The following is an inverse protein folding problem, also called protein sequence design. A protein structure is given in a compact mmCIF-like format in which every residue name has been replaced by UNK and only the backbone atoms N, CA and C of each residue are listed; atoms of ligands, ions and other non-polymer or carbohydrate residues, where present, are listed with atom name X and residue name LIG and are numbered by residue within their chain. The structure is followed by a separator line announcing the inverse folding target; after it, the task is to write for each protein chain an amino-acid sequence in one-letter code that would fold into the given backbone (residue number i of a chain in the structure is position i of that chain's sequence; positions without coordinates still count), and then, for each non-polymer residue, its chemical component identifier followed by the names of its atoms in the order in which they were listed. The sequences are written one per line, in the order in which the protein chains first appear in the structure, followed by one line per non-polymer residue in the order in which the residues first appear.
data_IF_844524622445
#
_entry.id   IF_844524622445
#
_cell.length_a   1.000
_cell.length_b   1.000
_cell.length_c   1.000
_cell.angle_alpha   90.00
_cell.angle_beta   90.00
_cell.angle_gamma   90.00
#
_symmetry.space_group_name_H-M   'P 1'
#
loop_
_entity.id
_entity.type
_entity.pdbx_description
1 polymer ?
#
# COMPACT_ATOMS: atom_id res chain seq x y z
N UNK A 1 -14.15 -14.29 4.75
CA UNK A 1 -13.00 -12.85 4.60
C UNK A 1 -11.97 -13.78 4.16
N UNK A 2 -10.35 -12.70 4.23
CA UNK A 2 -9.24 -13.41 3.97
C UNK A 2 -8.51 -12.75 3.67
N UNK A 3 -7.13 -12.21 3.84
CA UNK A 3 -6.22 -11.55 4.21
C UNK A 3 -5.88 -11.37 2.85
N UNK A 4 -5.72 -11.87 1.56
CA UNK A 4 -5.87 -11.77 0.74
C UNK A 4 -6.60 -9.81 0.39
N UNK A 5 -7.39 -9.91 0.99
CA UNK A 5 -8.22 -8.17 0.56
C UNK A 5 -7.37 -7.51 1.34
N UNK A 6 -6.60 -7.25 2.25
CA UNK A 6 -6.05 -6.82 2.72
C UNK A 6 -5.28 -5.76 1.85
N UNK A 7 -5.53 -4.28 1.62
CA UNK A 7 -4.69 -3.38 0.50
C UNK A 7 -3.67 -2.62 1.15
N UNK A 8 -2.69 -2.66 0.85
CA UNK A 8 -1.73 -1.99 0.48
C UNK A 8 -2.06 -0.25 1.20
N UNK A 9 -3.28 0.40 0.52
CA UNK A 9 -4.26 1.66 1.00
C UNK A 9 -4.80 1.45 2.75
N UNK A 10 -5.08 0.50 2.66
CA UNK A 10 -5.26 0.38 4.42
C UNK A 10 -4.18 0.52 5.25
N UNK A 11 -3.55 -0.26 5.16
CA UNK A 11 -1.99 -0.17 5.71
C UNK A 11 -1.55 0.93 5.94
N UNK A 12 -0.88 1.82 4.63
CA UNK A 12 -0.67 2.68 4.69
C UNK A 12 -1.70 4.21 5.25
N UNK A 13 -2.99 4.13 5.02
CA UNK A 13 -3.87 5.06 5.50
C UNK A 13 -3.77 4.67 7.31
N UNK A 14 -3.82 3.69 7.83
CA UNK A 14 -4.05 3.67 9.39
C UNK A 14 -2.55 4.33 9.74
N UNK A 15 -1.39 4.33 9.26
CA UNK A 15 -0.27 5.13 9.61
C UNK A 15 -0.78 6.31 9.75
N UNK A 16 -1.53 6.99 8.49
CA UNK A 16 -1.81 8.03 7.87
C UNK A 16 -2.78 8.43 8.99
N UNK A 17 -3.41 7.64 9.44
CA UNK A 17 -4.15 8.08 11.06
C UNK A 17 -3.63 8.27 12.48
N UNK A 18 -2.62 7.73 12.23
CA UNK A 18 -1.49 8.03 13.34
C UNK A 18 -1.82 6.70 14.40
N UNK A 19 -1.75 5.22 13.83
CA UNK A 19 -1.58 3.88 14.23
C UNK A 19 -0.08 3.95 14.24
N UNK A 20 0.57 3.74 15.48
CA UNK A 20 1.93 3.58 16.21
C UNK A 20 2.08 2.15 15.39
N UNK A 21 1.01 1.03 15.36
CA UNK A 21 1.83 0.07 14.92
C UNK A 21 0.05 -0.97 13.89
N UNK A 22 0.64 -1.69 12.84
CA UNK A 22 -0.24 -2.74 11.71
C UNK A 22 0.16 -3.59 11.94
N UNK A 23 -1.08 -5.13 12.50
CA UNK A 23 -0.68 -6.43 12.57
C UNK A 23 -1.64 -6.72 12.00
N UNK A 24 -1.14 -7.54 10.68
CA UNK A 24 -2.05 -8.45 9.45
C UNK A 24 -2.42 -10.09 10.31
N UNK A 25 -3.48 -10.63 10.82
CA UNK A 25 -3.32 -12.03 11.18
C UNK A 25 -4.10 -12.81 10.06
N UNK A 26 -3.84 -14.00 9.28
CA UNK A 26 -3.78 -14.88 8.28
C UNK A 26 -3.79 -16.42 9.13
N UNK A 27 -4.33 -17.51 7.70
CA UNK A 27 -3.99 -18.57 8.40
C UNK A 27 -2.57 -18.86 7.68
N UNK A 28 -1.93 -20.06 8.55
CA UNK A 28 -0.70 -20.83 7.38
C UNK A 28 -1.05 -20.64 6.39
N UNK A 29 0.40 -20.70 6.25
CA UNK A 29 0.97 -20.63 3.94
C UNK A 29 0.70 -22.16 4.08
N UNK A 30 0.00 -22.52 3.19
CA UNK A 30 -0.79 -23.62 3.06
C UNK A 30 -1.95 -24.34 3.30
N UNK A 31 -2.43 -23.67 4.40
CA UNK A 31 -3.89 -23.48 5.28
C UNK A 31 -4.63 -22.73 4.50
N UNK A 32 -4.85 -21.92 3.23
CA UNK A 32 -5.71 -20.88 2.92
C UNK A 32 -7.03 -21.50 3.33
N UNK A 33 -8.13 -21.13 3.61
CA UNK A 33 -9.72 -21.70 3.33
C UNK A 33 -10.18 -21.09 1.86
N UNK A 34 -9.25 -20.11 1.05
CA UNK A 34 -9.45 -19.80 -0.74
C UNK A 34 -8.37 -20.39 -1.34
N UNK A 35 -9.02 -21.35 -2.44
CA UNK A 35 -7.80 -21.72 -3.30
C UNK A 35 -7.24 -20.85 -4.14
N UNK A 36 -7.32 -19.39 -3.95
CA UNK A 36 -6.40 -18.44 -4.44
C UNK A 36 -5.30 -18.15 -3.68
N UNK A 37 -5.17 -18.75 -2.26
CA UNK A 37 -3.90 -18.61 -1.56
C UNK A 37 -3.72 -17.05 -0.85
N UNK A 38 -4.66 -15.92 -0.84
CA UNK A 38 -4.60 -14.97 -0.29
C UNK A 38 -3.68 -14.65 0.73
N UNK A 39 -3.48 -15.17 1.04
CA UNK A 39 -2.23 -15.19 2.74
C UNK A 39 -0.76 -15.03 1.71
N UNK A 40 0.03 -16.00 0.87
CA UNK A 40 0.70 -16.18 0.12
C UNK A 40 0.65 -14.13 -0.60
N UNK A 41 -0.21 -13.67 -1.16
CA UNK A 41 -0.52 -12.81 -1.86
C UNK A 41 -0.62 -11.14 -0.74
N UNK A 42 -1.23 -11.96 0.70
CA UNK A 42 -0.29 -10.40 1.35
C UNK A 42 0.61 -10.66 2.34
N UNK A 43 1.74 -11.46 2.24
CA UNK A 43 3.06 -11.88 2.70
C UNK A 43 3.99 -10.45 1.47
N UNK A 44 3.15 -10.87 0.18
CA UNK A 44 4.10 -10.24 -0.75
C UNK A 44 3.53 -8.79 -0.85
N UNK A 45 2.62 -8.48 -0.29
CA UNK A 45 2.01 -7.32 -0.45
C UNK A 45 2.68 -6.45 0.63
N UNK A 46 2.76 -7.21 1.92
CA UNK A 46 3.70 -6.71 3.14
C UNK A 46 4.47 -6.41 2.94
N UNK A 47 5.58 -6.85 2.36
CA UNK A 47 7.05 -6.99 2.17
C UNK A 47 6.99 -5.45 1.16
N UNK A 48 6.28 -5.29 0.29
CA UNK A 48 6.34 -4.11 -0.61
C UNK A 48 6.24 -3.09 0.49
N UNK A 49 4.87 -3.17 1.38
CA UNK A 49 4.24 -2.29 2.20
C UNK A 49 5.33 -1.62 2.76
N UNK A 50 6.44 -2.50 3.48
CA UNK A 50 7.35 -2.33 4.39
C UNK A 50 8.64 -1.30 3.73
N UNK A 51 8.57 -1.38 2.71
CA UNK A 51 9.72 -0.74 1.72
C UNK A 51 9.13 1.23 1.43
N UNK A 52 7.86 0.96 1.53
CA UNK A 52 6.76 2.05 1.25
C UNK A 52 6.82 2.90 2.62
N UNK A 53 6.70 1.82 3.59
CA UNK A 53 6.88 3.11 5.12
C UNK A 53 8.19 3.38 5.36
N UNK A 54 9.58 2.52 4.92
CA UNK A 54 10.65 3.04 5.40
C UNK A 54 10.98 4.16 4.12
N UNK A 55 10.90 4.40 3.38
CA UNK A 55 10.60 5.42 2.11
C UNK A 55 10.12 6.61 2.92
N UNK A 56 8.67 6.43 3.47
CA UNK A 56 8.07 7.54 4.13
C UNK A 56 8.83 8.05 5.70
N UNK A 57 9.55 7.28 6.45
CA UNK A 57 10.23 7.51 7.46
C UNK A 57 9.34 6.83 8.54
N UNK A 58 9.03 5.56 8.33
CA UNK A 58 8.26 5.01 9.74
C UNK A 58 8.91 3.55 9.28
N UNK A 59 9.32 3.11 10.61
CA UNK A 59 9.96 2.00 10.91
C UNK A 59 9.36 0.75 10.32
N UNK A 60 9.71 -0.09 9.67
CA UNK A 60 9.26 -1.64 9.05
C UNK A 60 8.46 -2.52 10.03
N UNK A 61 9.52 -2.14 10.91
CA UNK A 61 8.72 -3.14 12.59
C UNK A 61 7.76 -2.90 12.56
N UNK A 62 7.26 -1.60 12.43
CA UNK A 62 5.34 -1.12 13.29
C UNK A 62 5.00 -2.09 11.90
N UNK A 63 4.93 -2.69 10.88
CA UNK A 63 4.17 -2.99 10.30
C UNK A 63 4.44 -5.18 10.51
N UNK A 64 3.42 -5.74 10.96
CA UNK A 64 3.84 -7.23 11.19
C UNK A 64 2.87 -8.08 10.52
N UNK A 65 2.86 -8.85 9.71
CA UNK A 65 2.01 -9.82 9.29
C UNK A 65 2.23 -11.60 10.14
N UNK A 66 1.35 -12.05 10.28
CA UNK A 66 1.59 -13.62 11.61
C UNK A 66 0.47 -14.62 11.11
N UNK A 67 0.79 -15.44 11.66
CA UNK A 67 0.09 -17.12 10.73
C UNK A 67 -0.36 -17.46 12.01
N UNK A 68 -1.35 -18.04 12.51
CA UNK A 68 -2.69 -18.06 13.45
C UNK A 68 -4.40 -18.99 13.22
N UNK A 69 -3.86 -20.24 13.52
CA UNK A 69 -5.08 -20.89 13.32
C UNK A 69 -6.27 -20.93 14.22
N UNK A 70 -7.70 -21.28 14.06
CA UNK A 70 -8.54 -20.75 14.75
C UNK A 70 -8.22 -21.23 16.12
N UNK A 71 -7.59 -22.54 16.18
CA UNK A 71 -7.86 -23.06 17.81
C UNK A 71 -6.08 -22.77 18.50
N UNK A 72 -5.33 -21.45 18.24
CA UNK A 72 -4.22 -21.13 18.68
C UNK A 72 -4.96 -19.74 19.57
N UNK A 73 -5.51 -19.90 20.17
CA UNK A 73 -5.68 -18.72 20.96
C UNK A 73 -4.67 -17.66 22.29
N UNK A 74 -4.01 -19.28 22.69
CA UNK A 74 -2.43 -18.96 23.55
C UNK A 74 -1.67 -18.32 22.94
N UNK A 75 -1.28 -18.26 21.26
CA UNK A 75 -0.12 -18.60 20.37
C UNK A 75 -0.72 -16.29 20.05
N UNK A 76 -1.99 -16.45 19.38
CA UNK A 76 -2.46 -14.96 19.32
C UNK A 76 -2.22 -13.82 20.33
N UNK A 77 -2.51 -14.12 22.07
CA UNK A 77 -2.26 -13.66 23.07
C UNK A 77 -1.17 -13.09 23.19
N UNK A 78 0.59 -14.19 22.84
CA UNK A 78 1.63 -14.27 22.89
C UNK A 78 2.33 -13.00 21.52
N UNK A 79 1.62 -13.45 20.53
CA UNK A 79 2.01 -12.69 19.76
C UNK A 79 1.55 -11.05 19.76
N UNK A 80 0.60 -10.59 20.18
CA UNK A 80 -0.52 -9.49 20.54
C UNK A 80 0.92 -8.62 21.94
N UNK A 81 1.25 -9.65 22.82
CA UNK A 81 2.05 -8.89 23.72
C UNK A 81 3.75 -8.52 23.32
N UNK A 82 3.95 -9.52 22.69
CA UNK A 82 5.40 -9.30 22.03
C UNK A 82 5.20 -7.68 21.02
N UNK A 83 4.36 -7.88 20.15
CA UNK A 83 3.73 -6.64 19.47
C UNK A 83 4.00 -5.59 20.05
N UNK A 84 2.88 -5.96 20.97
CA UNK A 84 2.79 -3.98 21.99
C UNK A 84 4.11 -4.27 22.56
N UNK A 85 4.85 -4.70 23.12
CA UNK A 85 5.96 -4.70 24.05
C UNK A 85 7.57 -4.11 22.91
N UNK A 86 7.26 -4.56 21.93
CA UNK A 86 8.12 -4.43 20.64
C UNK A 86 7.60 -2.64 19.92
N UNK A 87 6.49 -2.21 19.98
CA UNK A 87 5.70 -1.05 19.51
C UNK A 87 6.38 -0.21 20.83
N UNK A 88 5.94 -0.68 22.28
CA UNK A 88 6.60 -0.17 23.41
C UNK A 88 8.30 0.29 23.54
N UNK A 89 8.93 0.39 22.87
CA UNK A 89 10.40 -0.01 22.94
C UNK A 89 11.03 1.22 21.34
N UNK A 90 10.29 1.12 20.89
CA UNK A 90 9.88 2.07 18.91
C UNK A 90 9.61 3.56 19.47
N UNK A 91 8.45 3.50 20.79
CA UNK A 91 7.82 4.56 20.84
C UNK A 91 6.70 5.19 19.99
N UNK A 92 5.55 6.04 20.08
CA UNK A 92 4.85 6.62 19.08
C UNK A 92 5.32 7.20 18.03
N UNK A 93 4.67 6.98 16.69
CA UNK A 93 4.96 7.13 15.50
C UNK A 93 5.42 8.49 15.52
N UNK A 94 4.15 9.54 15.79
CA UNK A 94 4.24 10.93 16.31
C UNK A 94 4.67 11.26 17.27
N UNK A 95 4.85 12.13 17.58
CA UNK A 95 5.86 12.58 18.64
C UNK A 95 5.29 13.90 19.15
N UNK A 96 4.26 14.18 18.01
CA UNK A 96 3.87 16.13 18.71
C UNK A 96 4.58 17.01 18.01
N UNK A 97 5.52 16.82 17.49
CA UNK A 97 6.55 17.44 16.66
C UNK A 97 5.72 18.09 15.35
N UNK A 98 6.54 19.30 14.64
CA UNK A 98 6.34 19.49 13.32
C UNK A 98 6.53 18.41 12.16
N UNK A 99 7.09 17.78 12.53
CA UNK A 99 7.81 16.60 11.95
C UNK A 99 5.97 15.43 11.52
N UNK A 100 4.82 15.26 12.21
CA UNK A 100 3.86 14.71 12.04
C UNK A 100 2.81 15.08 10.88
N UNK A 101 2.99 16.48 10.51
CA UNK A 101 2.14 16.88 9.39
C UNK A 101 3.10 16.42 7.86
N UNK A 102 4.43 16.42 7.97
CA UNK A 102 5.24 15.87 6.95
C UNK A 102 5.39 14.36 7.04
N UNK A 103 5.09 13.47 8.26
CA UNK A 103 4.67 12.52 7.82
C UNK A 103 3.27 12.14 7.26
N UNK A 104 2.32 12.41 7.52
CA UNK A 104 1.09 12.74 7.11
C UNK A 104 0.68 13.06 5.41
N UNK A 105 1.52 14.32 5.09
CA UNK A 105 2.09 14.49 3.90
C UNK A 105 2.77 13.33 2.84
N UNK A 106 3.83 13.14 3.46
CA UNK A 106 4.12 11.74 2.77
C UNK A 106 3.80 10.48 2.49
N UNK A 107 2.74 9.87 3.70
CA UNK A 107 2.03 9.19 3.78
C UNK A 107 0.71 9.28 2.55
N UNK A 108 0.15 10.74 2.67
CA UNK A 108 -0.81 10.83 1.72
C UNK A 108 -0.68 10.23 0.10
N UNK A 109 0.63 10.93 0.15
CA UNK A 109 1.11 11.08 -1.33
C UNK A 109 1.50 9.64 -1.51
N UNK A 110 1.71 8.53 -0.58
CA UNK A 110 1.87 7.50 -1.21
C UNK A 110 0.58 6.13 -1.51
N UNK A 111 -0.52 6.44 -0.74
CA UNK A 111 -1.63 6.23 -0.98
C UNK A 111 -2.48 6.67 -2.17
N UNK A 112 -2.35 7.90 -2.45
CA UNK A 112 -2.79 8.02 -3.75
C UNK A 112 -1.95 7.27 -5.11
N UNK A 113 -0.26 7.18 -4.65
CA UNK A 113 -0.12 6.14 -5.97
C UNK A 113 0.12 4.85 -5.94
N UNK A 114 -0.70 4.32 -4.77
CA UNK A 114 -1.00 3.09 -4.67
C UNK A 114 -1.46 2.16 -6.01
N UNK A 115 -2.31 2.94 -6.91
CA UNK A 115 -2.75 2.58 -7.88
C UNK A 115 -1.73 2.09 -9.00
N UNK A 116 -1.00 3.15 -9.29
CA UNK A 116 0.30 3.46 -10.00
C UNK A 116 1.06 2.30 -9.45
N UNK A 117 1.47 2.47 -8.06
CA UNK A 117 2.45 1.12 -7.81
C UNK A 117 1.65 -0.09 -7.74
N UNK A 118 0.48 -0.54 -7.57
CA UNK A 118 0.19 -1.58 -8.09
C UNK A 118 0.29 -2.06 -9.65
N UNK A 119 0.00 -1.05 -10.50
CA UNK A 119 0.60 -1.15 -11.45
C UNK A 119 1.43 -1.59 -12.07
N UNK A 120 2.18 -1.10 -12.07
CA UNK A 120 3.91 -1.28 -12.06
C UNK A 120 4.29 -2.45 -11.22
N UNK A 121 3.95 -2.78 -10.26
CA UNK A 121 4.27 -3.84 -9.98
C UNK A 121 3.89 -5.17 -9.69
N UNK A 122 2.41 -5.55 -11.17
CA UNK A 122 1.88 -6.32 -10.49
C UNK A 122 2.42 -7.63 -10.98
N UNK A 123 2.99 -7.74 -12.17
CA UNK A 123 4.10 -8.63 -12.22
C UNK A 123 4.33 -9.58 -11.11
N UNK A 124 5.59 -8.84 -10.50
CA UNK A 124 6.39 -9.07 -8.89
C UNK A 124 5.51 -9.47 -8.03
N UNK A 125 4.03 -8.38 -7.92
CA UNK A 125 2.93 -9.17 -6.86
C UNK A 125 2.44 -10.32 -6.62
N UNK A 126 2.23 -10.58 -8.31
CA UNK A 126 1.71 -11.60 -8.70
C UNK A 126 2.58 -13.41 -8.46
N UNK A 127 3.93 -13.03 -8.03
CA UNK A 127 4.92 -13.59 -7.73
C UNK A 127 4.60 -14.86 -6.09
N UNK A 128 4.93 -15.82 -5.82
CA UNK A 128 4.78 -16.73 -5.35
C UNK A 128 6.13 -17.46 -4.63
N UNK A 129 6.98 -16.75 -3.75
CA UNK A 129 8.02 -17.37 -3.41
C UNK A 129 7.79 -18.51 -2.80
N UNK A 130 9.13 -19.12 -2.58
CA UNK A 130 9.02 -20.48 -2.13
C UNK A 130 9.08 -20.70 -0.74
N UNK A 131 9.66 -19.66 0.41
CA UNK A 131 9.95 -19.38 0.95
C UNK A 131 9.62 -18.23 1.60
N UNK A 132 9.20 -18.01 3.19
CA UNK A 132 8.95 -16.74 3.63
C UNK A 132 9.95 -15.76 3.76
N UNK A 133 11.04 -16.04 4.30
CA UNK A 133 12.50 -15.19 4.77
C UNK A 133 12.75 -15.00 2.77
N UNK A 134 12.82 -15.34 1.81
CA UNK A 134 13.07 -14.72 0.38
C UNK A 134 12.11 -13.51 0.25
N UNK A 135 10.70 -12.89 0.84
CA UNK A 135 10.13 -11.73 0.94
C UNK A 135 10.81 -10.71 1.48
N UNK A 136 11.58 -10.61 2.72
CA UNK A 136 12.33 -9.88 3.29
C UNK A 136 13.34 -8.80 2.53
N UNK A 137 14.17 -9.87 1.25
CA UNK A 137 14.62 -9.13 0.35
C UNK A 137 13.95 -8.57 -0.97
N UNK A 138 13.09 -9.24 -0.78
CA UNK A 138 12.25 -9.25 -2.36
C UNK A 138 12.41 -7.74 -3.27
N UNK A 139 11.95 -7.11 -2.02
CA UNK A 139 11.67 -5.60 -2.67
C UNK A 139 12.82 -4.25 -1.87
N UNK A 140 13.43 -4.19 -3.07
CA UNK A 140 15.00 -2.90 -2.75
C UNK A 140 14.57 -1.69 -2.14
N UNK A 141 15.14 -1.12 -1.18
CA UNK A 141 15.37 0.14 -1.54
C UNK A 141 15.42 1.24 -3.08
N UNK A 142 16.45 0.79 -3.20
CA UNK A 142 16.65 1.06 -4.65
C UNK A 142 15.64 1.10 -5.49
N UNK A 143 14.77 0.42 -5.81
CA UNK A 143 13.98 -0.34 -6.16
C UNK A 143 12.44 0.81 -6.11
N UNK A 144 12.53 1.08 -4.91
CA UNK A 144 11.32 1.49 -4.28
C UNK A 144 11.57 3.04 -4.62
N UNK A 145 12.92 3.75 -4.77
CA UNK A 145 13.06 5.15 -4.55
C UNK A 145 13.26 5.11 -6.01
N UNK A 146 13.98 4.36 -7.46
CA UNK A 146 13.58 4.39 -8.50
C UNK A 146 12.23 4.57 -8.80
N UNK A 147 11.08 3.68 -8.31
CA UNK A 147 9.11 3.73 -8.67
C UNK A 147 9.02 5.06 -8.44
N UNK A 148 9.44 5.55 -6.84
CA UNK A 148 8.56 6.85 -6.49
C UNK A 148 9.10 7.95 -7.37
N UNK A 149 10.13 8.23 -8.08
CA UNK A 149 10.61 9.15 -8.59
C UNK A 149 10.56 9.11 -10.17
N UNK A 150 10.31 8.31 -10.77
CA UNK A 150 9.71 7.78 -12.58
C UNK A 150 8.23 8.23 -12.12
N UNK A 151 7.89 8.52 -11.56
CA UNK A 151 6.19 8.50 -11.68
C UNK A 151 5.74 9.57 -12.63
N UNK A 152 5.11 8.37 -13.52
CA UNK A 152 4.36 9.14 -15.03
C UNK A 152 3.47 10.07 -14.79
N UNK A 153 3.45 10.74 -15.41
CA UNK A 153 2.46 12.20 -15.50
C UNK A 153 1.22 12.02 -17.01
N UNK A 154 0.18 11.77 -16.75
CA UNK A 154 -0.73 11.85 -18.17
C UNK A 154 -1.29 12.96 -18.42
N UNK A 155 -1.20 13.55 -19.82
CA UNK A 155 -1.89 14.47 -20.10
C UNK A 155 -3.27 14.19 -21.31
N UNK A 156 -4.00 15.07 -21.81
CA UNK A 156 -4.86 15.03 -22.89
C UNK A 156 -4.27 15.75 -24.29
N UNK A 157 -3.81 15.30 -24.76
CA UNK A 157 -3.64 15.64 -26.09
C UNK A 157 -4.48 16.55 -26.61
N UNK A 158 -4.76 18.15 -26.70
CA UNK A 158 -5.99 19.02 -27.16
C UNK A 158 -6.15 18.58 -28.70
N UNK A 159 -5.33 18.48 -29.40
CA UNK A 159 -5.19 18.10 -30.93
C UNK A 159 -6.24 16.91 -31.19
N UNK A 160 -6.19 15.96 -30.23
CA UNK A 160 -7.09 14.91 -30.38
C UNK A 160 -8.24 14.29 -29.60
N UNK A 161 -8.22 15.39 -28.61
CA UNK A 161 -9.56 15.04 -27.85
C UNK A 161 -10.72 15.47 -28.32
N UNK A 162 -11.52 14.71 -28.53
CA UNK A 162 -13.10 14.80 -29.17
C UNK A 162 -14.47 15.65 -28.36
N UNK A 163 -13.91 15.69 -26.75
CA UNK A 163 -14.85 16.06 -26.10
C UNK A 163 -15.77 15.38 -25.84
N UNK A 164 -15.67 13.83 -25.85
CA UNK A 164 -16.48 12.43 -25.79
C UNK A 164 -16.92 12.09 -24.79
N UNK A 165 -15.91 13.00 -23.41
CA UNK A 165 -16.55 11.99 -22.27
C UNK A 165 -16.67 10.85 -21.86
N UNK A 166 -15.58 10.28 -22.20
CA UNK A 166 -15.24 8.96 -21.74
C UNK A 166 -14.26 8.85 -20.76
N UNK A 167 -13.03 9.65 -21.20
CA UNK A 167 -11.77 10.10 -19.68
C UNK A 167 -12.87 10.68 -18.84
N UNK A 168 -13.79 11.34 -18.63
CA UNK A 168 -13.99 12.12 -17.40
C UNK A 168 -15.19 11.03 -17.18
N UNK A 169 -15.51 9.76 -17.26
CA UNK A 169 -16.90 8.68 -17.00
C UNK A 169 -15.59 7.56 -16.37
N UNK A 170 -14.85 7.58 -17.10
CA UNK A 170 -14.16 6.43 -16.37
C UNK A 170 -13.13 7.26 -15.19
N UNK A 171 -12.64 8.04 -15.09
CA UNK A 171 -11.95 8.62 -14.11
C UNK A 171 -12.45 8.30 -12.72
N UNK A 172 -11.76 7.17 -12.04
CA UNK A 172 -12.15 6.90 -10.70
C UNK A 172 -12.43 7.90 -9.75
N UNK A 173 -11.27 8.79 -9.67
CA UNK A 173 -11.31 10.13 -8.72
C UNK A 173 -11.95 11.42 -9.14
N UNK A 174 -12.32 11.67 -10.43
CA UNK A 174 -13.29 13.13 -11.23
C UNK A 174 -11.97 13.69 -11.35
N UNK A 175 -10.70 12.86 -11.84
CA UNK A 175 -9.83 14.09 -12.08
C UNK A 175 -9.36 14.59 -13.45
N UNK A 176 -10.72 15.12 -14.02
CA UNK A 176 -10.82 15.30 -15.24
C UNK A 176 -11.55 17.01 -15.29
N UNK A 177 -11.53 17.56 -15.65
CA UNK A 177 -11.93 18.86 -15.81
C UNK A 177 -12.15 18.99 -17.35
N UNK A 178 -13.19 19.46 -18.14
CA UNK A 178 -13.86 18.97 -19.30
C UNK A 178 -15.83 19.24 -19.10
N UNK A 179 -16.37 19.06 -20.55
CA UNK A 179 -17.58 18.94 -20.86
C UNK A 179 -17.58 18.43 -22.33
N UNK A 180 -19.17 18.74 -22.49
CA UNK A 180 -19.39 18.43 -23.96
C UNK A 180 -18.70 19.81 -24.53
N UNK A 181 -18.13 19.38 -26.28
CA UNK A 181 -17.58 20.02 -26.83
C UNK A 181 -17.07 20.91 -26.13
N UNK A 182 -15.98 21.11 -25.16
CA UNK A 182 -14.48 21.26 -24.47
C UNK A 182 -13.69 20.72 -24.30
N UNK A 183 -12.57 20.95 -24.47
CA UNK A 183 -11.26 20.03 -24.47
C UNK A 183 -10.86 19.68 -22.59
N UNK A 184 -10.52 18.39 -22.65
CA UNK A 184 -10.44 17.89 -21.29
C UNK A 184 -9.00 17.96 -21.05
N UNK A 185 -8.96 18.16 -19.76
CA UNK A 185 -7.33 18.20 -18.93
C UNK A 185 -7.30 17.53 -17.75
N UNK A 186 -6.52 17.11 -17.65
CA UNK A 186 -5.98 16.28 -15.85
C UNK A 186 -5.62 17.14 -15.27
N UNK A 187 -6.42 16.88 -13.76
CA UNK A 187 -5.61 17.60 -12.71
C UNK A 187 -4.65 16.93 -12.04
N UNK A 188 -3.73 17.14 -12.39
CA UNK A 188 -2.69 16.51 -11.80
C UNK A 188 -2.63 16.30 -10.13
N UNK A 189 -3.05 17.40 -9.22
CA UNK A 189 -3.27 17.01 -7.98
C UNK A 189 -4.02 15.62 -7.58
N UNK A 190 -5.31 15.50 -8.22
CA UNK A 190 -6.28 14.50 -8.18
C UNK A 190 -5.72 13.47 -8.89
N UNK A 191 -4.82 13.37 -9.64
CA UNK A 191 -4.61 11.89 -10.63
C UNK A 191 -4.12 11.02 -9.87
N UNK A 192 -4.45 9.99 -9.94
CA UNK A 192 -4.16 8.17 -9.42
C UNK A 192 -3.24 7.76 -10.19
N UNK A 193 -3.02 7.99 -11.17
CA UNK A 193 -2.54 7.51 -12.54
C UNK A 193 -2.51 5.86 -12.38
N UNK A 194 -4.09 5.78 -12.94
CA UNK A 194 -4.44 4.62 -13.15
C UNK A 194 -4.16 3.34 -14.43
N UNK A 195 -4.07 4.60 -15.16
CA UNK A 195 -4.16 4.06 -16.51
C UNK A 195 -5.35 3.99 -17.20
#
# INVERSE_FOLDING_TARGET
MCTGRVDLAFVLRAFQKGADGVIIGGCWLGECHYVTDGNHSALNMVSLARRLLEHAGVEPERLRIEWISAAEGARFAEIMNDFTAQLGKLGPVRNGNGDDDRLESRLEALIKLVPYIKLVKLEKLALRLPREEDYVAFYTRDEIDALLREVVSYHIDPEKCQACMICGRRCPVGGIDGGKNRIHVIDQDRCIRCG
#
